data_IF_112450514383
#
_entry.id   IF_112450514383
#
_cell.length_a   1.000
_cell.length_b   1.000
_cell.length_c   1.000
_cell.angle_alpha   90.00
_cell.angle_beta   90.00
_cell.angle_gamma   90.00
#
_symmetry.space_group_name_H-M   'P 1'
#
loop_
_entity.id
_entity.type
_entity.pdbx_description
1 polymer ?
#
# COMPACT_ATOMS: atom_id res chain seq x y z
N UNK A 1 -10.89 -0.04 -18.44
CA UNK A 1 -10.15 0.51 -19.89
C UNK A 1 -9.48 1.28 -19.08
N UNK A 2 -8.19 1.28 -20.00
CA UNK A 2 -7.52 2.26 -20.07
C UNK A 2 -7.06 3.43 -20.65
N UNK A 3 -6.01 4.25 -21.09
CA UNK A 3 -6.13 4.84 -22.24
C UNK A 3 -5.90 3.91 -23.65
N UNK A 4 -6.08 4.03 -24.56
CA UNK A 4 -5.72 3.33 -25.70
C UNK A 4 -4.54 3.99 -26.43
N UNK A 5 -3.40 3.61 -25.68
CA UNK A 5 -2.02 4.01 -26.60
C UNK A 5 -0.92 2.80 -25.51
N UNK A 6 -0.09 2.44 -26.17
CA UNK A 6 0.78 0.73 -26.06
C UNK A 6 2.33 1.80 -25.25
N UNK A 7 2.25 3.10 -25.71
CA UNK A 7 3.70 3.52 -25.26
C UNK A 7 3.64 4.88 -25.00
N UNK A 8 4.20 5.43 -23.99
CA UNK A 8 4.39 7.05 -23.81
C UNK A 8 4.20 7.98 -24.87
N UNK A 9 5.16 7.91 -25.92
CA UNK A 9 4.90 8.80 -27.26
C UNK A 9 4.04 8.54 -28.31
N UNK A 10 3.04 7.83 -28.00
CA UNK A 10 1.66 7.34 -28.51
C UNK A 10 0.84 8.27 -27.92
N UNK A 11 1.07 9.11 -26.34
CA UNK A 11 -0.09 10.04 -25.72
C UNK A 11 0.33 11.61 -26.40
N UNK A 12 -1.31 12.05 -26.55
CA UNK A 12 -1.29 13.15 -26.80
C UNK A 12 -0.26 13.99 -25.97
N UNK A 13 0.62 15.32 -26.65
CA UNK A 13 1.52 15.85 -25.82
C UNK A 13 0.89 16.73 -24.54
N UNK A 14 -0.40 17.02 -24.10
CA UNK A 14 -1.25 17.61 -22.88
C UNK A 14 -1.19 16.99 -21.80
N UNK A 15 -1.00 15.31 -22.40
CA UNK A 15 -0.76 14.30 -21.27
C UNK A 15 0.11 13.35 -21.29
N UNK A 16 1.70 14.01 -21.58
CA UNK A 16 2.77 12.49 -21.40
C UNK A 16 3.36 13.82 -20.39
N UNK A 17 4.62 13.17 -19.93
CA UNK A 17 5.89 14.12 -18.95
C UNK A 17 6.06 15.26 -19.98
N UNK A 18 6.45 16.40 -19.04
CA UNK A 18 6.75 17.51 -19.31
C UNK A 18 8.22 16.89 -20.15
N UNK A 19 9.34 16.50 -19.64
CA UNK A 19 10.52 15.76 -20.05
C UNK A 19 10.21 14.12 -20.28
N UNK A 20 10.28 13.79 -21.64
CA UNK A 20 10.03 12.02 -21.67
C UNK A 20 11.14 11.34 -21.25
N UNK A 21 11.58 11.78 -20.93
CA UNK A 21 13.32 11.13 -19.75
C UNK A 21 13.12 11.40 -18.09
N UNK A 22 12.60 12.20 -17.67
CA UNK A 22 11.95 13.19 -16.65
C UNK A 22 12.12 11.64 -15.75
N UNK A 23 11.01 11.20 -15.81
CA UNK A 23 10.48 10.18 -15.50
C UNK A 23 9.96 8.76 -16.56
N UNK A 24 10.68 7.70 -15.76
CA UNK A 24 10.89 6.85 -16.59
C UNK A 24 11.32 4.93 -15.53
N UNK A 25 10.94 4.00 -15.78
CA UNK A 25 11.27 3.42 -14.87
C UNK A 25 12.52 2.42 -14.94
N UNK A 26 12.91 2.13 -16.22
CA UNK A 26 14.39 1.85 -16.83
C UNK A 26 15.27 2.78 -15.84
N UNK A 27 15.25 3.45 -16.39
CA UNK A 27 16.59 4.80 -15.96
C UNK A 27 16.26 4.97 -14.67
N UNK A 28 15.22 5.48 -13.45
CA UNK A 28 15.15 5.57 -12.38
C UNK A 28 15.50 4.80 -11.68
N UNK A 29 14.97 3.59 -12.04
CA UNK A 29 15.41 2.04 -11.05
C UNK A 29 16.93 1.96 -11.12
N UNK A 30 17.41 1.99 -12.21
CA UNK A 30 19.24 1.76 -12.86
C UNK A 30 19.39 2.73 -12.13
N UNK A 31 19.22 3.76 -12.16
CA UNK A 31 20.24 5.17 -10.88
C UNK A 31 19.61 4.81 -9.46
N UNK A 32 19.09 4.62 -8.98
CA UNK A 32 18.65 3.96 -7.94
C UNK A 32 19.29 3.10 -7.20
N UNK A 33 19.46 1.99 -8.22
CA UNK A 33 20.66 0.73 -7.80
C UNK A 33 21.66 1.64 -7.74
N UNK A 34 22.39 2.27 -8.75
CA UNK A 34 24.03 3.01 -8.67
C UNK A 34 23.79 3.74 -7.07
N UNK A 35 22.78 4.80 -7.00
CA UNK A 35 23.12 5.75 -5.80
C UNK A 35 23.03 4.82 -4.55
N UNK A 36 22.38 3.81 -4.61
CA UNK A 36 22.39 2.85 -3.20
C UNK A 36 23.34 1.60 -3.20
N UNK A 37 24.57 2.06 -3.82
CA UNK A 37 25.61 0.82 -4.23
C UNK A 37 25.63 -0.74 -4.37
N UNK A 38 23.66 -0.90 -4.87
CA UNK A 38 23.38 -2.32 -5.03
C UNK A 38 23.72 -2.36 -6.40
N UNK A 39 24.59 -2.13 -7.28
CA UNK A 39 24.74 -2.05 -8.83
C UNK A 39 25.45 -3.29 -9.06
N UNK A 40 26.54 -4.00 -8.26
CA UNK A 40 27.37 -4.81 -8.76
C UNK A 40 25.98 -6.54 -8.17
N UNK A 41 25.23 -6.07 -7.63
CA UNK A 41 23.91 -7.33 -7.29
C UNK A 41 23.22 -7.49 -8.11
N UNK A 42 22.99 -6.36 -9.38
CA UNK A 42 21.90 -6.36 -10.60
C UNK A 42 21.85 -7.20 -11.12
N UNK A 43 22.49 -8.33 -11.26
CA UNK A 43 22.43 -9.63 -12.47
C UNK A 43 22.89 -10.82 -11.58
N UNK A 44 22.86 -10.83 -10.25
CA UNK A 44 22.94 -11.95 -8.96
C UNK A 44 21.84 -13.20 -8.94
N UNK A 45 21.41 -13.49 -9.71
CA UNK A 45 19.61 -13.63 -9.67
C UNK A 45 19.89 -15.40 -8.73
N UNK A 46 20.58 -16.02 -9.35
CA UNK A 46 20.84 -17.52 -8.34
C UNK A 46 22.15 -16.74 -7.07
N UNK A 47 22.31 -16.01 -6.49
CA UNK A 47 23.36 -16.09 -5.31
C UNK A 47 22.51 -15.56 -3.98
N UNK A 48 22.10 -16.51 -3.07
CA UNK A 48 22.17 -16.24 -1.93
C UNK A 48 22.56 -14.93 -1.39
N UNK A 49 22.16 -14.33 -0.11
CA UNK A 49 22.92 -13.60 0.49
C UNK A 49 23.29 -14.55 1.72
N UNK A 50 24.22 -14.82 2.53
CA UNK A 50 25.43 -15.66 3.15
C UNK A 50 24.63 -15.70 4.57
N UNK A 51 24.21 -14.58 5.30
CA UNK A 51 23.48 -14.29 6.40
C UNK A 51 22.77 -13.03 6.40
N UNK A 52 21.87 -12.44 7.37
CA UNK A 52 20.98 -11.38 7.68
C UNK A 52 22.24 -10.09 7.58
N UNK A 53 23.88 -10.69 8.09
CA UNK A 53 24.57 -9.89 8.19
C UNK A 53 25.93 -9.20 7.19
N UNK A 54 25.54 -9.78 6.00
CA UNK A 54 25.85 -10.25 4.66
C UNK A 54 24.95 -8.41 3.91
N UNK A 55 23.38 -9.16 4.43
CA UNK A 55 22.96 -7.82 3.65
C UNK A 55 22.96 -6.48 4.32
N UNK A 56 22.90 -6.45 6.13
CA UNK A 56 23.13 -5.31 6.70
C UNK A 56 24.23 -4.50 6.48
N UNK A 57 25.45 -5.52 6.42
CA UNK A 57 26.55 -4.79 5.88
C UNK A 57 26.58 -3.43 4.83
N UNK A 58 25.91 -3.65 3.94
CA UNK A 58 25.25 -2.94 2.94
C UNK A 58 23.92 -1.85 3.29
N UNK A 59 22.64 -2.60 3.68
CA UNK A 59 22.03 -1.92 4.25
C UNK A 59 21.97 -0.82 5.30
N UNK A 60 23.13 -1.00 6.43
CA UNK A 60 23.29 0.52 7.27
C UNK A 60 24.01 2.05 6.49
N UNK A 61 24.44 1.30 5.71
CA UNK A 61 24.64 2.60 4.50
C UNK A 61 23.67 3.14 3.83
N UNK A 62 22.52 2.55 3.78
CA UNK A 62 21.38 3.28 2.72
C UNK A 62 19.54 3.10 3.08
N UNK A 63 19.78 2.67 4.70
CA UNK A 63 18.63 2.98 5.76
C UNK A 63 18.17 4.21 5.76
N UNK A 64 17.15 4.84 6.25
CA UNK A 64 16.82 5.75 6.55
C UNK A 64 15.95 5.64 8.48
N UNK A 65 15.64 6.77 8.57
CA UNK A 65 15.00 6.65 10.06
C UNK A 65 14.02 5.42 10.42
N UNK A 66 13.12 5.27 9.40
CA UNK A 66 11.98 4.15 10.20
C UNK A 66 12.49 2.76 9.57
N UNK A 67 13.14 2.93 8.23
CA UNK A 67 13.82 1.76 7.74
C UNK A 67 15.00 1.31 8.66
N UNK A 68 15.43 2.01 9.42
CA UNK A 68 16.33 1.68 10.62
C UNK A 68 15.35 1.05 11.51
N UNK A 69 14.24 1.49 11.88
CA UNK A 69 13.84 0.89 13.29
C UNK A 69 12.89 -0.41 12.54
N UNK A 70 12.56 -0.89 11.60
CA UNK A 70 12.30 -2.22 10.85
C UNK A 70 13.87 -2.66 11.12
N UNK A 71 14.62 -2.75 10.47
CA UNK A 71 15.58 -3.36 10.50
C UNK A 71 15.97 -4.12 12.41
N UNK A 72 16.12 -2.95 13.33
CA UNK A 72 16.23 -3.46 14.31
C UNK A 72 15.18 -4.21 15.29
N UNK A 73 13.55 -4.05 14.54
CA UNK A 73 12.51 -4.20 15.55
C UNK A 73 11.29 -5.24 14.82
N UNK A 74 11.52 -5.95 12.91
CA UNK A 74 11.03 -7.02 12.39
C UNK A 74 10.75 -7.79 13.30
N UNK A 75 11.89 -8.38 13.86
CA UNK A 75 11.14 -9.44 14.81
C UNK A 75 9.87 -9.67 15.75
N UNK A 76 10.18 -8.26 16.43
CA UNK A 76 8.46 -8.32 17.20
C UNK A 76 7.26 -8.45 16.74
N UNK A 77 6.34 -8.92 17.34
CA UNK A 77 4.88 -9.59 17.17
C UNK A 77 4.38 -8.06 16.90
N UNK A 78 5.08 -6.77 17.56
CA UNK A 78 4.30 -6.21 17.90
C UNK A 78 4.59 -5.09 16.54
N UNK A 79 5.72 -5.00 16.10
CA UNK A 79 6.11 -4.18 14.93
C UNK A 79 5.60 -5.00 13.64
N UNK A 80 5.42 -6.28 13.30
CA UNK A 80 4.25 -6.62 12.80
C UNK A 80 2.62 -6.62 12.93
N UNK A 81 2.17 -5.96 13.56
CA UNK A 81 0.86 -5.71 13.94
C UNK A 81 0.90 -4.44 13.77
N UNK A 82 1.70 -3.68 14.01
CA UNK A 82 1.58 -2.21 13.61
C UNK A 82 1.40 -1.55 12.56
N UNK A 83 2.20 -2.41 11.36
CA UNK A 83 2.10 -2.16 10.33
C UNK A 83 0.54 -2.04 9.38
N UNK A 84 0.02 -3.11 10.17
CA UNK A 84 -1.85 -3.42 9.53
C UNK A 84 -2.35 -1.64 9.80
N UNK A 85 -1.67 -1.33 10.66
CA UNK A 85 -2.68 0.04 11.11
C UNK A 85 -1.94 1.56 10.32
N UNK A 86 -0.43 1.50 10.16
CA UNK A 86 0.55 2.79 9.96
C UNK A 86 1.56 2.11 9.29
N UNK A 87 1.47 1.30 8.43
CA UNK A 87 2.27 0.87 7.73
C UNK A 87 2.54 1.17 6.38
N UNK A 88 2.69 0.47 5.08
CA UNK A 88 2.94 1.11 4.03
C UNK A 88 1.52 0.21 3.33
N UNK A 89 1.02 -0.77 4.25
CA UNK A 89 -0.54 -1.36 3.44
C UNK A 89 -1.72 -1.54 4.99
N UNK A 90 -1.95 -0.55 4.74
CA UNK A 90 -2.56 -0.61 6.19
C UNK A 90 -4.59 -0.57 6.14
N UNK A 91 -5.05 -0.81 4.98
CA UNK A 91 -6.50 -0.87 4.07
C UNK A 91 -6.90 -2.74 4.48
N UNK A 92 -6.22 -3.44 4.96
CA UNK A 92 -6.58 -4.46 5.20
C UNK A 92 -7.04 -5.37 5.68
N UNK A 93 -6.39 -5.05 7.03
CA UNK A 93 -7.03 -5.73 8.75
C UNK A 93 -8.63 -5.11 8.67
N UNK A 94 -9.28 -6.05 9.39
CA UNK A 94 -11.21 -5.72 9.50
C UNK A 94 -10.99 -6.63 11.13
N UNK A 95 -11.84 -6.24 11.63
CA UNK A 95 -12.37 -6.65 13.28
C UNK A 95 -13.24 -7.80 12.77
N UNK A 96 -12.93 -8.72 13.71
CA UNK A 96 -13.32 -10.17 13.64
C UNK A 96 -14.83 -10.37 14.56
N UNK A 97 -15.54 -10.88 13.51
CA UNK A 97 -16.56 -10.82 14.92
C UNK A 97 -17.34 -12.57 14.57
N UNK A 98 -16.81 -13.32 13.58
CA UNK A 98 -16.51 -14.68 13.54
C UNK A 98 -15.37 -15.08 13.28
N UNK A 99 -14.99 -16.32 13.61
CA UNK A 99 -13.86 -16.94 12.66
C UNK A 99 -14.48 -17.74 11.74
N UNK A 100 -13.56 -17.45 10.74
CA UNK A 100 -13.80 -18.14 9.29
C UNK A 100 -13.74 -19.98 9.21
N UNK A 101 -14.70 -20.79 8.57
CA UNK A 101 -14.89 -22.33 9.31
C UNK A 101 -13.65 -22.51 8.60
N UNK A 102 -13.41 -21.81 7.54
CA UNK A 102 -11.97 -22.65 6.76
C UNK A 102 -10.13 -21.93 7.59
N UNK A 103 -10.26 -21.79 9.08
CA UNK A 103 -9.54 -21.38 9.34
C UNK A 103 -9.69 -22.03 11.34
N UNK A 104 -9.78 -23.15 11.31
CA UNK A 104 -9.61 -23.93 12.58
C UNK A 104 -8.92 -23.49 14.00
N UNK A 105 -8.68 -22.00 14.29
CA UNK A 105 -7.95 -21.88 15.61
C UNK A 105 -8.88 -22.09 16.88
N UNK A 106 -8.26 -22.73 17.59
CA UNK A 106 -8.96 -23.20 18.74
C UNK A 106 -8.39 -22.27 19.97
N UNK A 107 -9.12 -21.99 21.09
CA UNK A 107 -9.12 -20.92 22.39
C UNK A 107 -7.53 -21.96 22.96
N UNK A 108 -7.32 -23.14 23.09
CA UNK A 108 -6.44 -23.69 23.51
C UNK A 108 -4.93 -23.24 22.67
N UNK A 109 -5.08 -23.17 21.53
CA UNK A 109 -3.98 -22.53 20.30
C UNK A 109 -3.70 -21.13 20.82
N UNK A 110 -4.58 -20.40 21.15
CA UNK A 110 -4.02 -19.00 21.72
C UNK A 110 -3.85 -18.71 22.87
N UNK A 111 -4.84 -19.24 23.87
CA UNK A 111 -5.12 -18.86 25.18
C UNK A 111 -3.54 -17.70 25.77
N UNK A 112 -2.58 -18.18 25.52
CA UNK A 112 -0.91 -18.11 25.69
C UNK A 112 -0.85 -16.44 25.46
N UNK A 113 -1.64 -16.05 24.78
CA UNK A 113 -1.58 -14.89 24.03
C UNK A 113 -2.67 -13.51 24.37
N UNK A 114 -3.70 -14.46 24.98
CA UNK A 114 -4.86 -13.43 25.75
C UNK A 114 -4.80 -12.75 27.07
N UNK A 115 -5.03 -11.61 27.41
CA UNK A 115 -4.56 -11.38 28.32
C UNK A 115 -5.71 -10.63 29.74
N UNK A 116 -7.20 -10.99 29.21
CA UNK A 116 -8.01 -10.53 30.18
C UNK A 116 -8.68 -11.90 30.68
N UNK A 117 -7.90 -13.00 31.05
CA UNK A 117 -8.92 -14.09 31.62
C UNK A 117 -10.29 -14.62 30.84
N UNK A 118 -10.62 -14.59 29.19
CA UNK A 118 -11.43 -14.74 28.12
C UNK A 118 -11.33 -15.53 27.65
N UNK A 119 -12.13 -16.30 26.97
CA UNK A 119 -12.00 -17.44 25.97
C UNK A 119 -12.12 -16.17 24.58
N UNK A 120 -11.26 -17.25 23.63
CA UNK A 120 -11.39 -16.70 22.16
C UNK A 120 -12.50 -15.66 21.82
N UNK A 121 -13.67 -16.58 21.87
CA UNK A 121 -15.39 -16.32 21.37
C UNK A 121 -15.45 -15.16 22.05
N UNK A 122 -15.43 -15.32 23.78
CA UNK A 122 -15.64 -14.05 24.23
C UNK A 122 -14.74 -12.64 24.08
N UNK A 123 -13.27 -13.25 23.58
CA UNK A 123 -12.44 -11.95 22.92
C UNK A 123 -12.74 -11.29 21.57
N UNK A 124 -13.72 -12.43 20.78
CA UNK A 124 -14.02 -11.55 19.91
C UNK A 124 -15.77 -11.22 20.03
N UNK A 125 -16.31 -11.45 20.65
CA UNK A 125 -17.45 -10.52 21.33
C UNK A 125 -17.51 -9.79 21.69
N UNK A 126 -16.01 -9.77 22.62
CA UNK A 126 -15.60 -7.92 23.19
C UNK A 126 -15.28 -6.80 22.12
N UNK A 127 -14.92 -7.52 20.91
CA UNK A 127 -14.05 -6.65 20.05
C UNK A 127 -13.09 -6.72 19.93
N UNK A 128 -12.18 -7.63 20.69
CA UNK A 128 -10.46 -7.29 20.32
C UNK A 128 -10.12 -8.03 19.46
N UNK A 129 -10.37 -9.04 19.09
CA UNK A 129 -9.81 -9.73 17.88
C UNK A 129 -9.94 -9.03 16.63
N UNK A 130 -8.98 -9.25 15.64
CA UNK A 130 -9.21 -8.72 14.44
C UNK A 130 -8.55 -9.81 13.27
N UNK A 131 -8.85 -9.53 11.92
CA UNK A 131 -8.70 -10.30 11.17
C UNK A 131 -7.64 -9.70 9.61
N UNK A 132 -7.03 -10.81 9.13
CA UNK A 132 -6.29 -10.13 8.00
C UNK A 132 -6.74 -11.61 6.95
N UNK A 133 -7.28 -11.45 6.02
CA UNK A 133 -7.49 -12.76 5.45
C UNK A 133 -7.41 -12.32 3.89
N UNK A 134 -6.34 -12.93 3.27
CA UNK A 134 -6.36 -12.48 2.02
C UNK A 134 -6.57 -13.98 0.91
N UNK A 135 -7.72 -14.78 1.03
CA UNK A 135 -8.29 -15.55 0.21
C UNK A 135 -8.12 -15.29 -1.37
N UNK A 136 -8.47 -13.90 -1.61
CA UNK A 136 -8.56 -13.29 -2.72
C UNK A 136 -7.38 -14.11 -3.26
N UNK A 137 -6.06 -13.97 -2.94
CA UNK A 137 -4.87 -14.80 -3.84
C UNK A 137 -4.79 -16.34 -3.95
N UNK A 138 -5.66 -16.80 -3.93
CA UNK A 138 -5.91 -18.21 -3.73
C UNK A 138 -5.15 -18.77 -5.44
N UNK A 139 -4.74 -19.98 -5.65
CA UNK A 139 -4.46 -20.42 -6.76
C UNK A 139 -4.11 -19.57 -7.68
N UNK A 140 -3.17 -18.85 -7.12
CA UNK A 140 -2.32 -17.81 -8.45
C UNK A 140 -1.12 -18.69 -8.89
N UNK A 141 -1.30 -17.74 -10.42
CA UNK A 141 0.44 -18.68 -10.99
C UNK A 141 1.27 -17.59 -10.48
N UNK A 142 2.41 -18.44 -9.68
CA UNK A 142 3.75 -17.92 -9.16
C UNK A 142 4.20 -17.59 -10.68
N UNK A 143 5.42 -16.52 -10.16
CA UNK A 143 6.43 -16.38 -11.41
C UNK A 143 7.58 -17.12 -11.90
N UNK A 144 7.13 -17.98 -12.81
CA UNK A 144 8.09 -18.90 -13.77
C UNK A 144 8.98 -18.39 -14.59
N UNK A 145 9.41 -17.45 -14.71
CA UNK A 145 9.78 -16.29 -16.02
C UNK A 145 11.58 -17.11 -16.03
N UNK A 146 11.64 -16.85 -14.75
CA UNK A 146 13.43 -17.78 -14.33
C UNK A 146 13.35 -18.81 -14.27
N UNK A 147 13.37 -19.80 -15.13
CA UNK A 147 13.47 -21.46 -14.95
C UNK A 147 14.34 -21.81 -14.44
N UNK A 148 15.69 -21.22 -13.84
CA UNK A 148 16.62 -21.54 -12.49
C UNK A 148 16.00 -21.35 -11.45
N UNK A 149 15.44 -20.57 -10.90
CA UNK A 149 14.70 -20.33 -9.70
C UNK A 149 13.19 -20.43 -9.52
N UNK A 150 12.71 -21.23 -9.20
CA UNK A 150 11.36 -21.90 -8.79
C UNK A 150 10.98 -20.53 -7.63
N UNK A 151 9.61 -19.84 -7.93
CA UNK A 151 9.06 -19.01 -7.00
C UNK A 151 7.60 -19.45 -6.69
N UNK A 152 7.63 -18.85 -5.31
CA UNK A 152 6.16 -19.29 -4.55
C UNK A 152 5.79 -18.20 -3.88
N UNK A 153 3.90 -18.54 -4.17
CA UNK A 153 2.86 -17.65 -3.86
C UNK A 153 2.00 -18.10 -2.79
N UNK A 154 1.48 -17.45 -1.44
CA UNK A 154 0.69 -18.38 -0.56
C UNK A 154 -0.59 -17.89 -0.92
N UNK A 155 -1.84 -18.10 0.01
CA UNK A 155 -3.20 -17.67 0.13
C UNK A 155 -3.53 -17.47 1.16
N UNK A 156 -2.83 -16.92 2.27
CA UNK A 156 -3.23 -16.77 4.15
C UNK A 156 -4.36 -16.11 4.77
N UNK A 157 -4.32 -16.24 6.09
CA UNK A 157 -5.18 -15.77 6.89
C UNK A 157 -4.53 -15.00 8.30
N UNK A 158 -4.62 -13.99 8.94
CA UNK A 158 -4.02 -13.88 10.07
C UNK A 158 -4.89 -13.50 11.04
N UNK A 159 -4.77 -13.74 11.94
CA UNK A 159 -6.14 -13.78 13.44
C UNK A 159 -4.97 -12.85 14.20
N UNK A 160 -5.49 -11.71 14.41
CA UNK A 160 -4.43 -10.38 15.44
C UNK A 160 -5.37 -9.64 16.98
N UNK A 161 -4.91 -10.13 17.99
CA UNK A 161 -5.35 -9.80 19.11
C UNK A 161 -5.20 -8.07 19.77
N UNK A 162 -6.19 -7.52 20.05
CA UNK A 162 -5.74 -6.51 20.91
C UNK A 162 -5.85 -6.52 22.42
N UNK A 163 -4.23 -6.07 22.79
CA UNK A 163 -3.45 -5.80 24.28
C UNK A 163 -4.53 -5.04 25.08
N UNK A 164 -4.54 -5.65 26.95
CA UNK A 164 -4.44 -4.30 27.33
C UNK A 164 -4.01 -3.09 27.06
N UNK A 165 -3.17 -3.17 26.54
CA UNK A 165 -1.99 -2.03 26.74
C UNK A 165 -2.62 -0.99 24.50
N UNK A 166 -3.73 -1.66 24.19
CA UNK A 166 -4.13 -1.18 23.05
C UNK A 166 -3.01 -1.51 21.70
N UNK A 167 -1.98 -2.24 21.49
CA UNK A 167 -1.16 -3.19 20.72
C UNK A 167 -2.34 -4.12 20.04
N UNK A 168 -1.99 -4.03 18.71
CA UNK A 168 -2.40 -5.10 18.08
C UNK A 168 -1.25 -5.78 18.06
N UNK A 169 -1.22 -7.40 18.47
CA UNK A 169 -0.34 -8.42 18.03
C UNK A 169 -0.90 -9.44 17.41
N UNK A 170 -0.20 -10.57 16.66
CA UNK A 170 -0.66 -11.75 15.98
C UNK A 170 -0.90 -12.47 17.07
N UNK A 171 -1.84 -13.52 16.68
CA UNK A 171 -2.15 -14.34 17.50
C UNK A 171 -1.87 -15.79 16.75
N UNK A 172 -2.84 -15.83 16.19
CA UNK A 172 -3.41 -17.15 14.79
C UNK A 172 -3.29 -16.93 13.60
N UNK A 173 -2.98 -17.79 12.58
CA UNK A 173 -2.14 -16.98 10.96
C UNK A 173 -2.04 -18.78 10.17
N UNK A 174 -2.01 -17.96 9.05
CA UNK A 174 -2.57 -19.90 8.39
C UNK A 174 -2.25 -19.49 6.48
N UNK A 175 -1.11 -20.62 6.22
CA UNK A 175 -0.91 -20.14 5.11
C UNK A 175 -1.36 -20.12 3.49
N UNK A 176 -1.93 -21.45 3.44
CA UNK A 176 -3.09 -21.60 2.32
C UNK A 176 -4.67 -21.27 2.77
N UNK A 177 -5.59 -21.83 1.97
CA UNK A 177 -6.89 -21.41 2.46
C UNK A 177 -7.79 -22.21 2.67
N UNK A 178 -7.01 -23.82 2.49
CA UNK A 178 -7.54 -24.56 2.74
C UNK A 178 -6.93 -25.66 3.88
N UNK A 179 -7.39 -25.53 5.53
CA UNK A 179 -7.04 -26.20 5.79
C UNK A 179 -6.29 -27.52 6.42
N UNK A 180 -4.95 -28.04 6.90
CA UNK A 180 -4.99 -29.61 6.14
C UNK A 180 -3.12 -30.24 7.41
N UNK A 181 -3.41 -31.22 6.78
CA UNK A 181 -1.60 -31.73 7.44
C UNK A 181 -0.96 -31.16 6.92
N UNK A 182 -0.49 -30.79 5.43
CA UNK A 182 0.32 -29.98 5.08
C UNK A 182 0.29 -28.67 4.65
N UNK A 183 -0.59 -27.92 5.74
CA UNK A 183 -0.74 -26.15 5.18
C UNK A 183 -1.37 -26.11 6.81
N UNK A 184 0.10 -25.94 7.49
CA UNK A 184 0.20 -25.33 8.69
C UNK A 184 0.12 -23.80 8.95
N UNK A 185 0.18 -23.45 9.82
CA UNK A 185 -0.42 -21.90 10.38
C UNK A 185 0.29 -20.62 10.14
N UNK A 186 0.91 -20.16 9.63
CA UNK A 186 1.76 -18.74 8.92
C UNK A 186 0.98 -17.92 7.77
N UNK A 187 1.19 -16.33 7.76
CA UNK A 187 0.40 -15.52 7.00
C UNK A 187 1.06 -15.41 5.43
N UNK A 188 0.14 -13.35 5.02
CA UNK A 188 -1.01 -13.10 4.21
C UNK A 188 -0.37 -11.84 3.26
N UNK A 189 -1.51 -11.85 1.86
CA UNK A 189 -0.95 -10.63 1.03
C UNK A 189 -1.98 -10.84 -0.28
N UNK A 190 -2.03 -9.06 -1.04
CA UNK A 190 -2.50 -8.57 -2.37
C UNK A 190 -3.67 -7.34 -2.44
N UNK A 191 -4.44 -7.31 -3.27
CA UNK A 191 -5.10 -7.25 -4.81
C UNK A 191 -5.37 -6.03 -5.92
N UNK A 192 -6.05 -5.85 -6.96
CA UNK A 192 -6.28 -4.92 -8.14
C UNK A 192 -7.09 -3.86 -9.22
N UNK A 193 -7.22 -3.70 -9.94
CA UNK A 193 -8.21 -3.00 -11.64
C UNK A 193 -9.16 -1.88 -11.55
N UNK A 194 -8.37 -1.40 -12.84
CA UNK A 194 -9.48 0.56 -13.01
C UNK A 194 -10.44 0.48 -14.37
N UNK A 195 -11.12 2.14 -14.17
CA UNK A 195 -11.70 2.60 -15.49
C UNK A 195 -11.58 4.04 -15.16
N UNK A 196 -12.08 4.85 -16.31
CA UNK A 196 -12.06 6.58 -16.29
C UNK A 196 -13.09 7.08 -17.49
N UNK A 197 -13.80 8.37 -17.18
CA UNK A 197 -14.00 9.30 -17.94
C UNK A 197 -14.73 10.46 -17.85
N UNK A 198 -15.62 11.51 -17.71
CA UNK A 198 -15.42 13.00 -18.16
C UNK A 198 -15.23 13.89 -17.17
N UNK A 199 -15.17 13.33 -15.86
CA UNK A 199 -15.06 14.38 -14.71
C UNK A 199 -13.06 15.22 -14.78
N UNK A 200 -12.49 14.89 -15.75
CA UNK A 200 -11.98 15.42 -16.28
C UNK A 200 -11.02 16.72 -15.30
N UNK A 201 -11.87 17.62 -15.61
CA UNK A 201 -11.78 19.35 -15.27
C UNK A 201 -11.49 19.82 -13.96
N UNK A 202 -12.26 19.35 -12.75
CA UNK A 202 -11.51 19.26 -11.76
C UNK A 202 -10.48 18.51 -11.38
N UNK A 203 -10.36 17.38 -12.24
CA UNK A 203 -9.52 16.27 -11.80
C UNK A 203 -8.28 16.46 -12.33
N UNK A 204 -7.97 17.75 -13.46
CA UNK A 204 -7.06 17.80 -14.14
C UNK A 204 -5.77 18.31 -13.50
N UNK A 205 -5.41 19.12 -12.18
CA UNK A 205 -4.15 18.72 -11.40
C UNK A 205 -4.39 17.31 -10.36
N UNK A 206 -5.46 16.43 -10.28
CA UNK A 206 -5.25 15.41 -9.38
C UNK A 206 -5.23 14.03 -10.49
N UNK A 207 -5.18 14.56 -11.84
CA UNK A 207 -4.78 13.22 -12.56
C UNK A 207 -3.21 13.75 -13.40
N UNK A 208 -3.13 14.59 -13.32
CA UNK A 208 -1.42 15.43 -14.33
C UNK A 208 -0.87 13.81 -13.93
N UNK A 209 -0.32 13.86 -15.05
CA UNK A 209 1.17 12.20 -15.36
C UNK A 209 0.51 11.29 -15.05
N UNK A 210 -0.41 10.60 -14.19
CA UNK A 210 -1.18 9.56 -13.85
C UNK A 210 -1.66 8.88 -15.44
N UNK A 211 -2.18 9.56 -16.68
CA UNK A 211 -2.20 8.61 -17.97
C UNK A 211 -0.54 8.39 -17.71
N UNK A 212 0.43 9.24 -18.29
CA UNK A 212 1.93 9.28 -18.35
C UNK A 212 2.21 8.25 -17.48
N UNK A 213 2.43 8.11 -16.21
CA UNK A 213 3.27 6.64 -15.57
C UNK A 213 2.20 5.96 -15.76
N UNK A 214 0.86 5.62 -15.76
CA UNK A 214 0.50 4.19 -16.05
C UNK A 214 0.43 3.25 -17.54
N UNK A 215 0.85 4.25 -18.04
CA UNK A 215 1.32 4.00 -19.64
C UNK A 215 2.79 3.52 -19.87
N UNK A 216 4.21 4.06 -19.17
CA UNK A 216 5.00 3.89 -18.84
C UNK A 216 5.46 2.66 -18.26
N UNK A 217 3.93 2.16 -17.14
CA UNK A 217 4.20 1.20 -16.57
C UNK A 217 3.52 -0.48 -17.19
N UNK A 218 2.66 0.01 -18.37
CA UNK A 218 2.33 -0.75 -19.13
C UNK A 218 3.43 -1.29 -20.31
N UNK A 219 4.55 -0.24 -20.22
CA UNK A 219 5.44 -0.21 -21.32
C UNK A 219 6.57 -0.93 -21.20
N UNK A 220 6.51 -0.86 -19.58
CA UNK A 220 8.26 -0.82 -19.12
C UNK A 220 8.05 -1.91 -18.02
N UNK A 221 7.25 -1.19 -16.96
CA UNK A 221 7.61 -2.26 -15.68
C UNK A 221 6.40 -3.69 -15.49
N UNK A 222 4.75 -3.62 -15.89
CA UNK A 222 4.17 -4.77 -15.78
C UNK A 222 3.45 -5.51 -17.26
N UNK A 223 4.51 -5.13 -18.10
CA UNK A 223 4.39 -5.66 -19.21
C UNK A 223 4.75 -7.00 -19.32
N UNK A 224 4.81 -7.51 -20.52
CA UNK A 224 5.40 -9.28 -20.34
C UNK A 224 6.93 -9.40 -20.09
N UNK A 225 7.66 -9.84 -19.44
CA UNK A 225 8.92 -9.57 -19.58
C UNK A 225 9.65 -8.59 -18.78
N UNK A 226 8.55 -7.41 -18.22
CA UNK A 226 9.08 -5.78 -17.80
C UNK A 226 10.02 -6.12 -15.94
N UNK A 227 10.07 -4.54 -16.10
CA UNK A 227 10.91 -4.87 -14.27
C UNK A 227 10.43 -5.45 -13.89
N UNK A 228 9.42 -5.61 -13.44
CA UNK A 228 8.76 -6.40 -12.06
C UNK A 228 8.89 -7.81 -12.00
N UNK A 229 9.09 -8.31 -13.14
CA UNK A 229 9.05 -9.93 -13.13
C UNK A 229 10.60 -10.22 -13.29
N UNK A 230 11.42 -8.83 -12.76
CA UNK A 230 12.90 -9.58 -12.25
C UNK A 230 12.58 -9.90 -10.91
N UNK A 231 11.92 -8.83 -9.63
CA UNK A 231 12.28 -9.75 -8.62
C UNK A 231 11.07 -9.75 -7.88
N UNK A 232 9.82 -9.70 -8.36
CA UNK A 232 8.53 -10.39 -7.84
C UNK A 232 7.91 -11.88 -7.97
N UNK A 233 7.47 -12.53 -7.09
CA UNK A 233 6.95 -13.84 -7.21
C UNK A 233 5.59 -13.71 -7.55
N UNK A 234 5.17 -12.30 -8.16
CA UNK A 234 4.15 -12.44 -8.58
C UNK A 234 4.27 -11.63 -10.23
N UNK A 235 5.14 -12.30 -10.98
CA UNK A 235 5.29 -11.76 -12.03
C UNK A 235 5.03 -12.74 -12.94
N UNK A 236 5.22 -12.59 -14.43
CA UNK A 236 4.96 -13.52 -15.55
C UNK A 236 3.31 -13.91 -15.64
N UNK A 237 2.34 -12.89 -15.20
CA UNK A 237 1.23 -13.07 -15.50
C UNK A 237 0.38 -13.20 -13.86
N UNK A 238 0.57 -13.46 -13.02
CA UNK A 238 0.52 -13.76 -11.51
C UNK A 238 -0.19 -12.29 -11.39
N UNK A 239 0.30 -11.25 -11.72
CA UNK A 239 -0.16 -9.72 -11.17
C UNK A 239 -1.32 -9.58 -12.48
N UNK A 240 -1.14 -10.25 -13.46
CA UNK A 240 -2.76 -10.06 -14.28
C UNK A 240 -4.10 -11.10 -13.98
N UNK A 241 -3.66 -12.11 -13.58
CA UNK A 241 -5.06 -12.52 -13.05
C UNK A 241 -5.09 -11.86 -11.55
N UNK A 242 -4.20 -10.92 -11.04
CA UNK A 242 -4.42 -10.43 -9.82
C UNK A 242 -4.99 -8.64 -10.07
N UNK A 243 -5.37 -8.75 -11.74
CA UNK A 243 -6.39 -7.71 -11.63
C UNK A 243 -7.84 -8.19 -12.28
N UNK A 244 -7.81 -9.60 -12.43
CA UNK A 244 -9.28 -10.28 -12.95
C UNK A 244 -10.12 -9.99 -11.69
N UNK A 245 -9.54 -10.69 -10.24
CA UNK A 245 -10.92 -11.13 -9.42
C UNK A 245 -11.34 -9.48 -8.74
N UNK A 246 -10.39 -8.65 -7.97
CA UNK A 246 -10.37 -7.64 -7.36
C UNK A 246 -11.49 -6.85 -7.99
N UNK A 247 -11.15 -6.61 -9.13
CA UNK A 247 -12.40 -5.49 -9.87
C UNK A 247 -14.24 -5.96 -9.81
N UNK A 248 -13.97 -7.38 -9.29
CA UNK A 248 -15.65 -8.21 -9.16
C UNK A 248 -16.02 -7.64 -8.18
N UNK A 249 -14.37 -7.51 -6.75
CA UNK A 249 -15.19 -6.80 -5.55
C UNK A 249 -14.92 -5.44 -5.69
N UNK A 250 -14.62 -4.44 -6.40
CA UNK A 250 -14.47 -3.54 -5.82
C UNK A 250 -16.00 -2.74 -6.34
N UNK A 251 -16.23 -1.84 -5.94
CA UNK A 251 -17.31 -0.96 -5.36
C UNK A 251 -17.06 0.48 -5.19
N UNK A 252 -17.27 1.57 -5.38
CA UNK A 252 -17.62 2.33 -5.71
C UNK A 252 -17.50 3.35 -3.58
N UNK A 253 -18.46 2.73 -3.22
CA UNK A 253 -18.26 2.20 -1.61
C UNK A 253 -17.17 2.16 -0.93
N UNK A 254 -16.42 0.86 -1.59
CA UNK A 254 -14.52 0.97 -1.33
C UNK A 254 -13.66 1.76 -1.30
N UNK A 255 -14.46 2.83 -2.11
CA UNK A 255 -13.28 4.02 -2.38
C UNK A 255 -13.54 5.16 -1.81
N UNK A 256 -14.81 5.00 -1.05
CA UNK A 256 -15.59 5.86 -0.03
C UNK A 256 -14.88 5.80 1.44
N UNK A 257 -13.63 6.41 1.67
CA UNK A 257 -13.01 6.23 2.53
C UNK A 257 -13.71 6.20 4.10
N UNK A 258 -14.43 6.95 4.64
CA UNK A 258 -15.59 6.69 5.88
C UNK A 258 -16.23 5.25 5.87
N UNK A 259 -16.95 4.78 4.22
CA UNK A 259 -17.83 3.44 4.23
C UNK A 259 -16.19 2.24 4.22
N UNK A 260 -15.22 2.56 3.16
CA UNK A 260 -14.67 1.67 3.85
C UNK A 260 -13.52 1.45 5.14
N UNK A 261 -13.40 2.05 5.80
CA UNK A 261 -13.23 2.33 7.11
C UNK A 261 -13.66 1.42 7.90
N UNK A 262 -15.60 1.99 7.98
CA UNK A 262 -16.60 1.46 8.69
C UNK A 262 -16.38 -0.34 8.50
N UNK A 263 -16.96 -0.55 7.15
CA UNK A 263 -16.94 -1.41 6.39
C UNK A 263 -16.14 -2.81 6.88
N UNK A 264 -14.91 -2.59 7.46
CA UNK A 264 -13.71 -3.15 8.21
C UNK A 264 -14.16 -3.30 9.51
N UNK A 265 -14.76 -2.18 10.07
CA UNK A 265 -15.28 -1.94 11.79
C UNK A 265 -13.73 -1.80 12.24
N UNK A 266 -13.12 -0.84 11.79
CA UNK A 266 -11.90 0.27 12.68
C UNK A 266 -12.20 1.29 12.52
N UNK A 267 -13.72 1.64 12.49
CA UNK A 267 -14.08 2.86 12.72
C UNK A 267 -13.85 3.78 13.61
N UNK A 268 -13.96 3.29 14.87
CA UNK A 268 -13.76 3.45 16.41
C UNK A 268 -12.61 3.76 16.89
N UNK A 269 -12.36 4.59 17.30
CA UNK A 269 -11.02 5.87 17.77
C UNK A 269 -10.41 5.20 19.42
N UNK A 270 -12.03 4.60 20.26
CA UNK A 270 -11.97 4.27 21.60
C UNK A 270 -11.42 2.44 21.22
N UNK A 271 -11.71 1.83 20.05
CA UNK A 271 -11.67 0.84 19.85
C UNK A 271 -9.72 1.04 19.34
N UNK A 272 -9.53 1.39 18.60
CA UNK A 272 -7.75 1.67 17.99
C UNK A 272 -7.59 3.05 18.17
N UNK A 273 -6.78 3.45 19.23
CA UNK A 273 -6.32 4.72 19.31
C UNK A 273 -4.98 4.58 18.85
N UNK A 274 -4.45 3.98 18.17
CA UNK A 274 -2.87 4.20 17.87
C UNK A 274 -3.43 4.11 15.67
N UNK A 275 -4.33 3.85 15.21
CA UNK A 275 -4.45 3.90 14.31
C UNK A 275 -4.76 5.07 13.43
N UNK A 276 -3.34 5.63 12.61
CA UNK A 276 -3.17 7.08 12.72
C UNK A 276 -3.30 7.10 10.79
N UNK A 277 -3.37 6.59 9.85
CA UNK A 277 -3.95 6.16 8.31
C UNK A 277 -5.35 6.62 8.74
N UNK A 278 -6.11 6.00 9.47
CA UNK A 278 -7.23 6.05 9.81
C UNK A 278 -7.76 7.69 10.44
N UNK A 279 -7.31 8.11 10.82
CA UNK A 279 -7.35 9.52 11.84
C UNK A 279 -6.98 10.81 11.20
N UNK A 280 -5.77 10.24 10.14
CA UNK A 280 -5.68 11.74 9.58
C UNK A 280 -6.62 11.56 7.71
N UNK A 281 -6.86 10.08 7.86
CA UNK A 281 -7.45 10.03 5.96
C UNK A 281 -8.77 10.76 6.69
N UNK A 282 -9.49 10.06 7.47
CA UNK A 282 -10.77 11.04 8.05
C UNK A 282 -10.83 12.66 7.77
N UNK A 283 -9.73 13.39 8.48
CA UNK A 283 -9.34 14.79 8.33
C UNK A 283 -8.90 15.48 6.83
N UNK A 284 -8.30 14.70 5.87
CA UNK A 284 -8.40 15.06 5.09
C UNK A 284 -9.21 14.69 4.06
N UNK A 285 -10.13 13.93 4.26
CA UNK A 285 -11.59 13.10 3.12
C UNK A 285 -12.25 14.36 3.77
N UNK A 286 -13.05 14.62 5.32
CA UNK A 286 -13.55 16.26 5.10
C UNK A 286 -12.80 16.98 4.92
N UNK A 287 -11.52 17.55 4.75
CA UNK A 287 -11.40 18.58 4.16
C UNK A 287 -11.43 19.27 2.86
N UNK A 288 -11.71 17.55 2.06
CA UNK A 288 -11.58 17.55 0.93
C UNK A 288 -12.85 17.31 0.15
N UNK A 289 -14.23 16.61 1.16
CA UNK A 289 -15.56 16.85 0.84
C UNK A 289 -16.08 18.31 1.14
N UNK A 290 -15.31 19.01 2.45
CA UNK A 290 -15.54 20.29 1.97
C UNK A 290 -15.86 21.53 1.23
N UNK A 291 -14.28 21.13 0.62
CA UNK A 291 -13.58 22.26 -0.55
C UNK A 291 -14.31 22.10 -1.97
N UNK A 292 -15.02 20.31 -1.87
CA UNK A 292 -16.17 20.23 -3.46
C UNK A 292 -17.02 20.66 -2.95
N UNK A 293 -17.34 20.78 -1.72
CA UNK A 293 -19.08 21.16 -1.24
C UNK A 293 -19.01 22.68 -1.56
N UNK A 294 -17.85 23.79 -1.53
CA UNK A 294 -17.94 24.89 -1.27
C UNK A 294 -17.56 25.47 -3.47
N UNK A 295 -16.84 24.47 -3.53
CA UNK A 295 -17.13 24.71 -5.12
C UNK A 295 -18.73 24.58 -5.90
N UNK A 296 -19.06 25.71 -6.68
CA UNK A 296 -20.58 25.73 -7.50
C UNK A 296 -20.84 24.57 -8.87
N UNK A 297 -21.74 24.14 -8.51
CA UNK A 297 -21.77 23.36 -9.69
C UNK A 297 -22.96 23.86 -9.92
N UNK A 298 -23.68 24.39 -10.09
CA UNK A 298 -25.49 25.15 -10.10
C UNK A 298 -25.59 25.42 -11.83
N UNK A 299 -24.12 25.56 -12.66
CA UNK A 299 -24.22 25.63 -13.82
C UNK A 299 -23.70 24.73 -14.77
N UNK A 300 -23.36 23.53 -14.58
CA UNK A 300 -22.91 21.93 -14.77
C UNK A 300 -24.07 20.76 -15.00
N UNK A 301 -23.90 20.64 -16.35
CA UNK A 301 -24.64 19.26 -16.83
C UNK A 301 -24.52 18.65 -15.82
N UNK A 302 -25.36 17.72 -14.65
CA UNK A 302 -24.77 16.86 -13.98
C UNK A 302 -24.75 15.40 -15.11
N UNK A 303 -23.62 14.09 -14.80
CA UNK A 303 -23.28 12.90 -15.66
C UNK A 303 -24.97 12.83 -15.20
N UNK A 304 -25.83 11.78 -16.48
CA UNK A 304 -26.96 11.59 -16.10
C UNK A 304 -26.96 10.33 -15.47
N UNK A 305 -26.76 9.86 -14.70
CA UNK A 305 -26.44 8.74 -13.44
C UNK A 305 -26.62 9.75 -11.85
N UNK A 306 -25.99 10.85 -11.80
CA UNK A 306 -25.83 11.19 -10.54
C UNK A 306 -26.97 12.49 -10.81
N UNK A 307 -27.58 12.58 -9.62
CA UNK A 307 -29.31 12.93 -10.19
C UNK A 307 -28.80 14.00 -8.69
N UNK A 308 -28.28 14.15 -7.83
CA UNK A 308 -28.34 15.09 -6.54
C UNK A 308 -26.86 15.79 -6.80
N UNK A 309 -26.47 17.04 -6.20
CA UNK A 309 -25.43 17.62 -5.48
C UNK A 309 -24.25 16.68 -5.09
N UNK A 310 -25.31 16.09 -3.60
CA UNK A 310 -24.51 15.11 -2.80
C UNK A 310 -23.79 14.16 -3.18
N UNK A 311 -24.63 13.44 -4.63
CA UNK A 311 -23.92 12.26 -5.13
C UNK A 311 -22.22 12.61 -5.67
N UNK A 312 -22.88 14.24 -6.62
CA UNK A 312 -21.48 14.34 -7.13
C UNK A 312 -20.23 14.63 -5.77
N UNK A 313 -20.77 15.54 -5.04
CA UNK A 313 -19.64 16.02 -4.12
C UNK A 313 -18.62 14.43 -4.00
N UNK A 314 -19.52 13.73 -3.07
CA UNK A 314 -18.85 12.23 -2.68
C UNK A 314 -18.35 11.55 -4.01
N UNK A 315 -18.53 11.54 -4.99
CA UNK A 315 -17.84 11.07 -6.44
C UNK A 315 -16.79 11.80 -6.53
N UNK A 316 -16.80 13.27 -6.46
CA UNK A 316 -15.51 14.02 -6.56
C UNK A 316 -14.41 13.76 -5.16
N UNK A 317 -14.84 14.18 -4.45
CA UNK A 317 -14.12 13.65 -3.38
C UNK A 317 -13.63 12.42 -3.03
N UNK A 318 -14.37 11.16 -3.99
CA UNK A 318 -13.46 9.95 -4.03
C UNK A 318 -12.33 9.84 -4.98
N UNK A 319 -12.80 10.15 -6.23
CA UNK A 319 -11.48 10.66 -6.59
C UNK A 319 -9.94 11.31 -6.78
N UNK A 320 -10.66 12.79 -6.01
CA UNK A 320 -9.47 13.64 -5.48
C UNK A 320 -8.95 13.45 -4.43
N UNK A 321 -9.47 12.34 -3.49
CA UNK A 321 -9.06 11.60 -2.48
C UNK A 321 -8.21 10.55 -2.80
N UNK A 322 -8.76 9.78 -3.67
CA UNK A 322 -8.03 8.56 -4.45
C UNK A 322 -7.25 8.61 -4.82
N UNK A 323 -6.86 10.04 -5.82
CA UNK A 323 -5.34 9.95 -6.56
C UNK A 323 -4.14 11.21 -5.28
N UNK A 324 -4.89 11.52 -4.56
CA UNK A 324 -3.88 12.12 -3.83
C UNK A 324 -3.71 11.42 -2.53
N UNK A 325 -4.74 11.69 -1.19
CA UNK A 325 -4.31 10.98 0.08
C UNK A 325 -4.34 9.64 -0.01
N UNK A 326 -4.75 8.81 -0.55
CA UNK A 326 -4.89 7.62 -0.65
C UNK A 326 -3.66 6.45 -1.46
N UNK A 327 -3.21 7.46 -2.35
CA UNK A 327 -2.10 7.25 -3.09
C UNK A 327 -1.28 7.71 -1.92
N UNK A 328 -0.59 8.47 -1.99
CA UNK A 328 0.22 9.30 -0.75
C UNK A 328 0.71 8.16 0.42
N UNK A 329 -0.76 8.04 0.92
CA UNK A 329 -0.56 6.61 2.07
C UNK A 329 0.10 5.47 1.84
N UNK A 330 -0.46 5.09 0.88
CA UNK A 330 0.47 3.43 0.52
C UNK A 330 1.82 3.77 -0.55
N UNK A 331 2.17 4.54 -0.79
CA UNK A 331 3.29 4.87 -2.41
C UNK A 331 4.49 5.14 -1.17
N UNK A 332 4.63 6.35 -1.02
CA UNK A 332 5.88 6.96 -0.41
C UNK A 332 6.14 6.30 0.88
N UNK A 333 5.99 5.45 1.87
CA UNK A 333 6.10 4.62 3.02
C UNK A 333 7.15 3.16 1.98
N UNK A 334 7.24 3.07 0.99
CA UNK A 334 8.05 1.84 0.42
C UNK A 334 8.90 1.69 0.47
N UNK A 335 9.85 2.82 0.55
CA UNK A 335 11.25 2.61 1.08
C UNK A 335 11.52 2.57 3.09
N UNK A 336 10.40 3.00 3.27
CA UNK A 336 10.36 2.83 4.79
C UNK A 336 10.31 1.83 5.70
N UNK A 337 9.51 0.87 5.10
CA UNK A 337 8.55 -0.33 5.18
C UNK A 337 9.55 -1.31 4.43
N UNK A 338 9.43 -1.53 2.94
CA UNK A 338 9.67 -2.34 2.07
C UNK A 338 11.79 -2.94 1.58
N UNK A 339 12.26 -1.52 2.66
CA UNK A 339 13.95 -1.58 2.14
C UNK A 339 14.67 -2.69 2.68
N UNK A 340 14.08 -3.08 4.29
CA UNK A 340 14.54 -4.03 4.82
C UNK A 340 13.77 -5.18 4.49
N UNK A 341 14.39 -5.83 3.48
CA UNK A 341 13.50 -7.40 2.72
C UNK A 341 12.99 -7.73 3.62
N UNK A 342 13.76 -8.45 4.29
CA UNK A 342 12.99 -9.54 5.52
C UNK A 342 11.80 -9.28 6.37
N UNK A 343 11.37 -7.48 6.48
CA UNK A 343 10.04 -7.64 6.73
C UNK A 343 9.05 -7.63 5.06
N UNK A 344 9.13 -6.96 4.31
CA UNK A 344 8.46 -7.24 3.19
C UNK A 344 8.83 -7.87 1.08
N UNK A 345 9.15 -9.03 1.56
CA UNK A 345 10.01 -10.12 0.80
C UNK A 345 9.56 -9.99 -0.82
N UNK A 346 9.68 -9.35 -1.65
CA UNK A 346 8.75 -9.40 -3.28
C UNK A 346 8.84 -10.68 -3.45
N UNK A 347 9.56 -12.14 -3.70
CA UNK A 347 9.42 -13.16 -3.53
C UNK A 347 10.14 -14.25 -2.43
N UNK A 348 9.70 -15.39 -3.11
CA UNK A 348 9.95 -16.57 -2.08
C UNK A 348 10.55 -17.77 -2.54
N UNK A 349 11.84 -18.00 -2.66
CA UNK A 349 12.90 -19.48 -3.65
C UNK A 349 12.81 -21.03 -2.98
N UNK A 350 11.81 -21.11 -1.75
CA UNK A 350 11.42 -21.82 -1.20
C UNK A 350 9.77 -22.14 -1.33
N UNK A 351 9.46 -23.32 -1.20
CA UNK A 351 8.19 -24.07 -0.46
C UNK A 351 7.62 -23.38 0.52
N UNK A 352 6.87 -22.98 1.74
CA UNK A 352 6.49 -23.17 3.03
C UNK A 352 6.94 -24.52 3.42
N UNK A 353 7.34 -23.74 4.72
CA UNK A 353 7.12 -25.83 5.69
C UNK A 353 5.89 -26.41 5.86
N UNK A 354 6.20 -27.81 5.51
CA UNK A 354 4.26 -28.37 6.14
C UNK A 354 4.59 -28.82 7.12
N UNK A 355 5.40 -29.09 8.04
CA UNK A 355 5.93 -29.19 9.32
C UNK A 355 6.21 -28.21 10.13
N UNK A 356 5.71 -28.36 11.36
CA UNK A 356 6.45 -27.62 12.56
C UNK A 356 7.27 -28.18 12.84
N UNK A 357 8.63 -26.99 13.16
CA UNK A 357 10.25 -27.02 13.79
C UNK A 357 10.95 -27.54 12.72
N UNK A 358 10.93 -27.45 10.78
CA UNK A 358 11.67 -27.64 10.00
C UNK A 358 12.07 -26.43 9.75
N UNK A 359 12.01 -25.57 10.21
CA UNK A 359 12.41 -24.04 9.82
C UNK A 359 13.58 -23.54 10.71
N UNK A 360 15.10 -23.52 10.09
CA UNK A 360 16.05 -22.69 10.78
C UNK A 360 15.81 -21.74 10.26
N UNK A 361 17.38 -20.79 10.54
CA UNK A 361 17.88 -19.32 9.69
C UNK A 361 18.52 -19.60 8.55
N UNK A 362 18.51 -21.24 8.39
CA UNK A 362 19.40 -21.09 6.85
C UNK A 362 18.03 -21.42 5.70
N UNK A 363 17.04 -21.84 5.97
CA UNK A 363 15.60 -22.04 4.70
C UNK A 363 15.30 -20.93 4.80
N UNK A 364 15.47 -20.11 5.77
CA UNK A 364 14.73 -18.46 5.53
C UNK A 364 15.57 -17.97 4.76
N UNK A 365 17.12 -17.88 4.99
CA UNK A 365 17.47 -16.90 3.93
C UNK A 365 17.93 -18.00 2.73
N UNK A 366 17.50 -18.89 2.58
CA UNK A 366 17.35 -19.48 0.74
C UNK A 366 15.68 -19.14 0.49
N UNK A 367 15.53 -18.78 1.72
CA UNK A 367 13.52 -18.37 1.04
C UNK A 367 13.85 -16.75 0.70
N UNK A 368 14.34 -16.40 1.12
CA UNK A 368 14.33 -15.14 0.96
C UNK A 368 14.86 -14.43 -0.31
N UNK A 369 14.21 -13.35 -1.20
CA UNK A 369 14.97 -12.97 -2.58
C UNK A 369 17.15 -12.79 -2.53
N UNK A 370 17.11 -13.46 -2.97
CA UNK A 370 18.92 -13.83 -3.76
C UNK A 370 19.21 -12.23 -3.96
N UNK A 371 20.26 -11.95 -4.57
CA UNK A 371 20.89 -10.88 -4.30
C UNK A 371 21.05 -9.74 -5.28
N UNK A 372 19.93 -10.36 -6.78
CA UNK A 372 19.99 -9.94 -7.79
C UNK A 372 18.76 -9.48 -7.89
N UNK A 373 17.04 -9.90 -7.33
CA UNK A 373 15.95 -9.75 -7.02
C UNK A 373 15.82 -8.53 -5.78
N UNK A 374 17.24 -8.33 -4.89
CA UNK A 374 17.03 -7.99 -3.81
C UNK A 374 17.77 -6.59 -4.39
N UNK A 375 18.37 -6.33 -5.07
CA UNK A 375 18.58 -5.43 -5.80
C UNK A 375 17.84 -4.67 -6.95
N UNK A 376 17.38 -5.05 -7.60
CA UNK A 376 15.80 -4.58 -8.35
C UNK A 376 14.53 -4.03 -7.32
N UNK A 377 14.54 -4.92 -6.41
CA UNK A 377 13.44 -4.13 -5.36
C UNK A 377 14.09 -3.15 -4.51
N UNK A 378 15.14 -3.26 -4.22
CA UNK A 378 15.57 -1.82 -3.38
C UNK A 378 15.57 -0.79 -4.02
N UNK A 379 16.39 -0.87 -5.38
CA UNK A 379 16.00 0.11 -6.79
C UNK A 379 14.21 0.38 -6.96
N UNK A 380 13.05 0.01 -7.00
CA UNK A 380 12.30 -0.17 -6.47
C UNK A 380 11.18 1.10 -5.75
N UNK A 381 11.65 0.26 -4.82
CA UNK A 381 10.95 1.11 -3.18
C UNK A 381 11.89 1.80 -3.40
N UNK A 382 13.37 2.33 -3.63
CA UNK A 382 13.73 3.85 -3.55
C UNK A 382 12.98 4.91 -4.59
N UNK A 383 12.31 4.35 -5.75
CA UNK A 383 12.31 5.12 -6.67
C UNK A 383 10.83 5.55 -6.53
N UNK A 384 10.04 4.37 -6.41
CA UNK A 384 8.50 5.09 -5.76
C UNK A 384 8.51 5.51 -4.77
N UNK A 385 9.22 5.86 -3.82
CA UNK A 385 9.16 6.77 -2.90
C UNK A 385 9.60 8.31 -2.87
N UNK A 386 10.49 8.51 -3.83
CA UNK A 386 11.09 9.83 -3.89
C UNK A 386 9.57 11.06 -4.59
N UNK A 387 9.84 12.45 -4.40
CA UNK A 387 9.40 13.44 -4.85
C UNK A 387 9.84 14.07 -5.88
N UNK A 388 9.17 14.69 -6.73
CA UNK A 388 10.28 15.65 -7.89
C UNK A 388 10.62 16.96 -6.70
N UNK A 389 11.48 17.56 -7.81
CA UNK A 389 11.68 18.78 -6.56
C UNK A 389 10.88 19.99 -6.68
N UNK A 390 9.86 19.66 -7.50
CA UNK A 390 9.09 21.34 -8.01
C UNK A 390 7.10 20.05 -7.33
N UNK A 391 7.49 19.27 -6.80
CA UNK A 391 6.34 18.39 -6.39
C UNK A 391 5.05 19.57 -5.98
N UNK A 392 3.73 18.79 -6.12
CA UNK A 392 2.78 19.78 -6.17
C UNK A 392 1.82 19.15 -5.08
N UNK A 393 2.10 19.85 -4.10
CA UNK A 393 1.02 19.10 -2.59
C UNK A 393 -0.03 19.62 -2.93
N UNK A 394 -1.45 19.25 -2.18
CA UNK A 394 -2.62 18.91 -1.94
C UNK A 394 -2.82 20.62 -1.85
N UNK A 395 -4.04 20.68 -2.54
CA UNK A 395 -4.32 22.57 -2.35
C UNK A 395 -3.36 23.58 -3.07
N UNK A 396 -2.26 23.02 -4.01
CA UNK A 396 -1.26 23.99 -4.74
C UNK A 396 -1.77 23.66 -5.74
N UNK A 397 -2.36 24.85 -6.59
CA UNK A 397 -3.38 24.92 -7.56
C UNK A 397 -2.52 26.18 -8.72
N UNK A 398 -1.32 26.02 -9.06
CA UNK A 398 -0.34 27.20 -9.72
C UNK A 398 -1.31 27.32 -11.29
N UNK A 399 -1.78 26.78 -12.03
CA UNK A 399 -2.22 26.28 -13.16
C UNK A 399 -3.80 27.02 -12.95
N UNK A 400 -4.18 28.32 -13.26
CA UNK A 400 -5.09 29.18 -13.15
C UNK A 400 -6.23 29.16 -13.74
N UNK A 401 -6.88 27.46 -13.73
CA UNK A 401 -7.80 26.93 -14.70
C UNK A 401 -9.37 27.38 -14.39
N UNK A 402 -9.28 27.96 -12.53
CA UNK A 402 -10.36 28.70 -12.11
C UNK A 402 -9.58 30.26 -11.93
N UNK A 403 -11.18 30.97 -12.60
CA UNK A 403 -10.62 32.63 -12.20
C UNK A 403 -11.48 33.24 -11.55
N UNK A 404 -12.69 32.53 -11.13
CA UNK A 404 -13.55 33.27 -10.74
C UNK A 404 -13.38 33.29 -9.09
N UNK A 405 -13.86 33.88 -8.21
CA UNK A 405 -13.70 34.82 -6.86
C UNK A 405 -13.94 33.91 -6.09
N UNK A 406 -15.16 32.99 -6.05
CA UNK A 406 -15.96 32.21 -5.02
C UNK A 406 -15.27 30.95 -5.01
N UNK A 407 -14.69 30.24 -5.95
CA UNK A 407 -14.20 29.49 -6.27
C UNK A 407 -12.17 29.60 -5.61
N UNK A 408 -11.92 30.57 -5.77
CA UNK A 408 -10.82 31.17 -4.99
C UNK A 408 -10.82 31.08 -3.83
N UNK A 409 -11.73 31.64 -3.40
CA UNK A 409 -11.76 31.55 -1.57
C UNK A 409 -11.98 30.24 -1.42
N UNK A 410 -12.70 29.37 -1.85
CA UNK A 410 -13.01 27.76 -1.25
C UNK A 410 -11.31 27.48 -1.96
N UNK A 411 -10.59 27.74 -2.32
CA UNK A 411 -9.17 27.12 -2.47
C UNK A 411 -8.45 27.36 -1.63
N UNK A 412 -8.69 29.32 -1.24
CA UNK A 412 -7.80 29.32 0.13
C UNK A 412 -8.48 29.09 1.20
N UNK A 413 -9.94 28.60 1.50
CA UNK A 413 -10.59 28.07 3.08
C UNK A 413 -9.67 26.22 3.17
N UNK A 414 -9.50 25.98 2.13
CA UNK A 414 -9.11 24.32 1.72
C UNK A 414 -7.58 24.87 2.17
N UNK A 415 -6.91 25.70 2.09
CA UNK A 415 -5.42 25.68 2.10
C UNK A 415 -5.18 25.33 3.69
N UNK A 416 -6.11 26.79 4.10
CA UNK A 416 -6.09 26.54 5.62
C UNK A 416 -6.66 25.47 6.48
N UNK A 417 -7.56 24.81 5.94
CA UNK A 417 -7.46 23.76 6.72
C UNK A 417 -6.40 22.14 6.51
N UNK A 418 -5.91 22.01 5.40
CA UNK A 418 -4.81 21.73 5.24
C UNK A 418 -3.71 21.82 6.19
N UNK A 419 -3.38 23.39 6.11
CA UNK A 419 -2.19 23.16 6.95
C UNK A 419 -2.36 23.45 8.91
N UNK A 420 -4.05 23.73 9.05
CA UNK A 420 -4.13 23.23 10.13
C UNK A 420 -3.83 21.29 10.68
N UNK A 421 -4.46 21.29 9.44
CA UNK A 421 -4.15 19.26 9.88
C UNK A 421 -2.84 19.06 9.88
N UNK A 422 -1.89 19.70 8.38
CA UNK A 422 -0.32 19.36 8.87
C UNK A 422 0.11 19.65 10.35
N UNK A 423 -0.27 20.55 11.07
CA UNK A 423 0.19 21.06 12.59
C UNK A 423 -0.24 20.21 13.64
N UNK A 424 -1.72 19.53 13.38
CA UNK A 424 -2.03 18.68 14.54
C UNK A 424 -1.29 17.04 14.34
N UNK A 425 -0.89 16.83 12.88
CA UNK A 425 -0.19 16.04 12.69
C UNK A 425 1.34 15.70 13.29
N UNK A 426 1.77 17.11 13.07
CA UNK A 426 3.25 17.36 13.64
C UNK A 426 2.84 17.16 14.94
N UNK A 427 2.12 17.70 15.51
CA UNK A 427 2.11 17.68 17.32
C UNK A 427 1.82 16.73 17.40
N UNK A 428 1.00 15.29 17.06
CA UNK A 428 0.46 14.12 17.22
C UNK A 428 1.92 13.00 16.96
N UNK A 429 2.98 13.28 16.10
CA UNK A 429 4.19 12.82 15.95
C UNK A 429 5.10 13.15 16.88
N UNK A 430 5.18 14.46 17.39
CA UNK A 430 6.47 14.66 18.18
C UNK A 430 6.75 13.75 19.62
N UNK A 431 7.93 13.44 19.58
CA UNK A 431 8.40 12.46 20.79
C UNK A 431 8.43 10.95 20.14
N UNK A 432 7.26 10.67 19.40
CA UNK A 432 7.38 8.95 18.33
C UNK A 432 8.26 8.78 17.82
N UNK A 433 8.82 7.34 18.20
CA UNK A 433 9.96 6.67 17.18
C UNK A 433 9.37 6.31 16.07
N UNK A 434 8.56 6.14 16.23
CA UNK A 434 7.80 5.96 14.72
C UNK A 434 6.54 6.75 14.36
N UNK A 435 6.79 7.94 13.98
CA UNK A 435 5.85 8.76 12.99
C UNK A 435 4.69 8.59 12.32
N UNK A 436 3.92 8.94 12.14
CA UNK A 436 2.97 8.73 10.68
C UNK A 436 2.80 9.98 10.15
N UNK A 437 3.40 10.36 8.78
CA UNK A 437 3.25 11.30 8.15
C UNK A 437 3.00 11.09 6.49
N UNK A 438 2.57 10.07 6.28
CA UNK A 438 1.97 9.85 4.85
C UNK A 438 0.61 10.64 4.24
N UNK A 439 0.00 10.79 5.50
CA UNK A 439 -1.65 11.36 5.58
C UNK A 439 -1.30 12.95 5.76
N UNK A 440 0.22 13.57 5.99
CA UNK A 440 0.49 15.08 5.96
C UNK A 440 0.05 15.87 4.77
N UNK A 441 -0.53 16.84 4.76
CA UNK A 441 -0.86 17.27 3.68
C UNK A 441 0.30 17.90 3.10
N UNK A 442 0.84 18.24 3.58
CA UNK A 442 2.79 18.80 2.98
C UNK A 442 3.53 17.80 3.05
N UNK A 443 3.27 16.56 2.32
CA UNK A 443 3.29 15.24 2.21
C UNK A 443 2.52 14.77 1.35
N UNK A 444 1.29 15.52 0.69
CA UNK A 444 0.37 14.33 -0.26
C UNK A 444 0.27 15.13 -1.76
N UNK A 445 0.60 14.92 -2.96
CA UNK A 445 1.00 15.17 -4.07
C UNK A 445 -0.34 15.37 -4.22
N UNK A 446 -0.65 15.98 -5.24
CA UNK A 446 -2.02 16.53 -5.70
C UNK A 446 -2.73 14.87 -6.43
N UNK A 447 -1.87 14.02 -7.23
CA UNK A 447 -1.85 13.10 -8.40
C UNK A 447 -1.14 11.87 -8.18
N UNK A 448 -1.46 10.92 -8.44
CA UNK A 448 -0.51 9.95 -8.80
C UNK A 448 0.23 10.25 -10.40
N UNK A 449 1.81 10.64 -10.02
CA UNK A 449 2.84 11.15 -10.80
C UNK A 449 4.93 11.07 -10.40
N UNK A 450 4.75 9.86 -9.82
CA UNK A 450 6.02 9.63 -9.40
C UNK A 450 6.61 8.39 -10.54
#
# INVERSE_FOLDING_TARGET
MSIDANRHSELPRDIQFDSEKGVDFVLNYSKAIENLFVNQFMHMFQSSWNDFSDFEKIFVRIKNTISEYVMQHWKEDFMFGYQFLNGCNPVVIRKCTKLPDKFPVTHEMVSVSLERDLTLEQEIQAGNIYIVDYEVLDGITPNSTDPCTLQYVEAPICLLYKTAKNKIMPIAIQLGQTPGEDNPNLPAHRWQLPAVHPVYKLLIPHIRFTIAINTKAREQLICECGIFDKANATGGGGHVQLVQRAVKTLTFRSLCFPDAIKARGVDKKEDLPTYFYRDDGYLVWEATMGFVSDVDFDHCEFPKSLKTRTELIEYLTVVVFTASAQHAAVNFGQYDWCSWIPNAPSTMRKAPPKEKGLADVNLIIESLPDRGRSSWHLGAVWALSQYQENELYLGMYPDEHFIEKPVKEAMEKFRKQLAEITSSIKRRNEGKRLPYYNMSPDKIPNSVAV
#
